data_IF_711268659444
#
_entry.id   IF_711268659444
#
_cell.length_a   1.000
_cell.length_b   1.000
_cell.length_c   1.000
_cell.angle_alpha   90.00
_cell.angle_beta   90.00
_cell.angle_gamma   90.00
#
_symmetry.space_group_name_H-M   'P 1'
#
loop_
_entity.id
_entity.type
_entity.pdbx_description
1 polymer ?
#
# COMPACT_ATOMS: atom_id res chain seq x y z
N UNK A 1 1.60 4.17 2.22
CA UNK A 1 1.16 5.13 3.25
C UNK A 1 1.10 6.40 2.81
N UNK A 2 2.60 7.19 3.32
CA UNK A 2 2.34 8.89 3.39
C UNK A 2 2.08 9.35 1.82
N UNK A 3 1.84 8.57 0.92
CA UNK A 3 1.57 9.43 -0.51
C UNK A 3 -0.25 9.57 -0.32
N UNK A 4 -0.52 8.23 0.32
CA UNK A 4 -2.17 8.03 0.06
C UNK A 4 -2.43 9.14 1.01
N UNK A 5 -1.82 9.32 2.24
CA UNK A 5 -2.37 10.35 3.24
C UNK A 5 -2.03 11.68 3.10
N UNK A 6 -1.31 12.30 2.49
CA UNK A 6 -1.27 13.28 1.52
C UNK A 6 -2.31 13.77 0.93
N UNK A 7 -2.67 12.74 -0.38
CA UNK A 7 -3.38 12.98 -1.61
C UNK A 7 -4.75 13.04 -0.61
N UNK A 8 -5.24 12.32 0.72
CA UNK A 8 -6.62 12.45 0.96
C UNK A 8 -6.43 14.05 1.68
N UNK A 9 -5.73 14.42 2.20
CA UNK A 9 -5.63 15.85 3.04
C UNK A 9 -5.68 17.00 1.73
N UNK A 10 -5.45 16.52 0.63
CA UNK A 10 -5.72 17.55 -0.45
C UNK A 10 -7.32 17.05 -1.21
N UNK A 11 -7.95 16.45 -0.31
CA UNK A 11 -9.18 15.79 -1.37
C UNK A 11 -8.89 15.26 -2.78
N UNK A 12 -7.75 14.61 -2.70
CA UNK A 12 -7.23 13.82 -3.82
C UNK A 12 -7.61 11.98 -3.81
N UNK A 13 -7.49 11.25 -4.38
CA UNK A 13 -7.48 9.63 -4.57
C UNK A 13 -6.82 9.62 -5.55
N UNK A 14 -5.80 7.99 -5.87
CA UNK A 14 -5.17 7.84 -6.97
C UNK A 14 -6.05 6.58 -7.62
N UNK A 15 -7.08 6.53 -7.24
CA UNK A 15 -8.43 5.61 -8.03
C UNK A 15 -7.90 4.64 -8.75
N UNK A 16 -6.24 3.98 -9.04
CA UNK A 16 -6.26 2.69 -9.65
C UNK A 16 -4.46 1.91 -9.53
N UNK A 17 -4.68 2.10 -7.80
CA UNK A 17 -3.36 1.78 -7.04
C UNK A 17 -3.22 0.20 -7.22
N UNK A 18 -2.08 -0.23 -8.01
CA UNK A 18 -1.65 -1.73 -8.56
C UNK A 18 -0.40 -1.74 -8.78
N UNK A 19 0.10 -2.84 -8.80
CA UNK A 19 2.06 -3.30 -8.80
C UNK A 19 2.29 -2.20 -9.85
N UNK A 20 1.66 -2.21 -11.33
CA UNK A 20 2.45 -1.35 -12.02
C UNK A 20 2.54 0.18 -12.11
N UNK A 21 1.79 0.29 -11.41
CA UNK A 21 1.24 2.03 -10.99
C UNK A 21 2.34 2.61 -9.64
N UNK A 22 3.26 1.60 -9.49
CA UNK A 22 3.88 2.03 -8.31
C UNK A 22 5.33 1.85 -8.55
N UNK A 23 5.82 2.18 -8.28
CA UNK A 23 7.38 2.46 -8.66
C UNK A 23 8.33 2.61 -7.79
N UNK A 24 10.41 2.27 -7.87
CA UNK A 24 11.10 2.31 -7.10
C UNK A 24 12.33 2.72 -7.78
N UNK A 25 12.19 4.53 -7.28
CA UNK A 25 13.40 5.14 -7.92
C UNK A 25 14.79 4.63 -7.67
N UNK A 26 15.73 5.19 -8.60
CA UNK A 26 17.23 5.13 -8.18
C UNK A 26 17.65 5.70 -7.25
N UNK A 27 16.97 6.44 -6.09
CA UNK A 27 16.55 6.39 -4.90
C UNK A 27 16.43 6.04 -3.69
N UNK A 28 15.85 4.69 -4.08
CA UNK A 28 14.73 3.87 -3.23
C UNK A 28 13.75 4.14 -2.08
N UNK A 29 12.85 5.28 -3.38
CA UNK A 29 11.88 5.82 -3.31
C UNK A 29 10.53 4.77 -3.99
N UNK A 30 10.03 4.70 -3.02
CA UNK A 30 8.41 4.32 -3.12
C UNK A 30 7.50 4.97 -4.31
N UNK A 31 7.21 5.63 -5.36
CA UNK A 31 6.72 6.19 -6.06
C UNK A 31 5.11 6.12 -6.64
N UNK A 32 4.31 6.91 -6.92
CA UNK A 32 2.66 6.04 -7.11
C UNK A 32 2.41 7.39 -8.45
N UNK A 33 1.84 6.70 -9.51
CA UNK A 33 2.00 7.62 -10.42
C UNK A 33 0.97 8.53 -10.35
N UNK A 34 1.37 9.86 -10.59
CA UNK A 34 1.07 11.40 -9.77
C UNK A 34 0.22 11.52 -11.16
N UNK A 35 0.09 11.52 -12.11
CA UNK A 35 -1.42 11.29 -13.28
C UNK A 35 -2.25 10.41 -13.72
N UNK A 36 -2.37 9.85 -12.69
CA UNK A 36 -3.70 8.98 -12.02
C UNK A 36 -4.48 9.40 -11.39
N UNK A 37 -3.89 10.37 -10.32
CA UNK A 37 -4.81 11.23 -9.12
C UNK A 37 -5.98 12.00 -9.84
N UNK A 38 -6.84 12.03 -9.08
CA UNK A 38 -8.15 12.76 -9.68
C UNK A 38 -8.40 13.50 -8.27
N UNK A 39 -9.34 14.63 -8.45
CA UNK A 39 -9.71 15.12 -7.21
C UNK A 39 -11.36 14.15 -6.76
N UNK A 40 -11.36 14.30 -5.34
CA UNK A 40 -12.37 13.47 -4.96
C UNK A 40 -13.79 13.89 -4.96
N UNK A 41 -14.68 14.07 -5.67
CA UNK A 41 -15.93 14.62 -5.62
C UNK A 41 -16.59 14.18 -4.27
N UNK A 42 -17.98 15.04 -3.88
CA UNK A 42 -18.62 14.85 -2.68
C UNK A 42 -18.90 12.87 -2.62
N UNK A 43 -19.35 12.46 -3.86
CA UNK A 43 -20.02 11.05 -3.49
C UNK A 43 -18.95 10.34 -3.78
N UNK A 44 -17.14 10.91 -3.97
CA UNK A 44 -16.13 9.46 -3.76
C UNK A 44 -15.41 10.24 -2.32
N UNK A 45 -15.84 10.59 -0.96
CA UNK A 45 -15.51 10.03 0.18
C UNK A 45 -15.25 8.49 0.55
N UNK A 46 -15.76 7.74 0.02
CA UNK A 46 -15.65 6.35 0.24
C UNK A 46 -14.26 5.80 -0.78
N UNK A 47 -13.55 6.73 -2.17
CA UNK A 47 -12.14 6.47 -2.64
C UNK A 47 -11.49 6.71 -2.12
N UNK A 48 -11.30 7.03 -1.03
CA UNK A 48 -10.26 7.83 -0.03
C UNK A 48 -9.64 6.13 0.60
N UNK A 49 -11.02 5.26 0.46
CA UNK A 49 -10.37 4.17 1.41
C UNK A 49 -10.92 2.83 0.45
N UNK A 50 -11.12 2.92 -0.74
CA UNK A 50 -10.23 2.17 -1.85
C UNK A 50 -9.07 2.45 -2.01
N UNK A 51 -8.40 3.52 -1.72
CA UNK A 51 -6.81 3.49 -2.47
C UNK A 51 -6.50 2.35 -0.83
N UNK A 52 -6.86 2.70 0.22
CA UNK A 52 -6.28 1.99 1.39
C UNK A 52 -6.05 0.32 0.91
N UNK A 53 -7.84 -0.21 0.35
CA UNK A 53 -8.09 -1.39 0.12
C UNK A 53 -7.01 -2.23 -0.81
N UNK A 54 -6.49 -1.26 -1.86
CA UNK A 54 -5.52 -1.46 -2.69
C UNK A 54 -4.52 -1.60 -2.45
N UNK A 55 -3.82 -0.83 -1.53
CA UNK A 55 -2.64 -1.70 -0.26
C UNK A 55 -2.75 -2.91 -0.34
N UNK A 56 -4.06 -2.62 0.55
CA UNK A 56 -4.11 -4.26 1.33
C UNK A 56 -3.73 -5.33 -0.26
N UNK A 57 -4.48 -5.05 -0.86
CA UNK A 57 -4.62 -6.29 -2.18
C UNK A 57 -2.87 -6.08 -2.46
N UNK A 58 -2.29 -5.00 -2.61
CA UNK A 58 -1.01 -5.18 -3.02
C UNK A 58 -0.38 -5.96 -2.26
N UNK A 59 0.16 -5.63 -0.65
CA UNK A 59 0.56 -6.49 0.21
C UNK A 59 0.50 -7.83 0.30
N UNK A 60 -0.99 -8.33 -0.11
CA UNK A 60 -1.34 -9.89 0.14
C UNK A 60 -0.46 -10.08 -1.19
N UNK A 61 -0.49 -9.52 -2.47
CA UNK A 61 0.14 -9.95 -3.50
C UNK A 61 1.64 -10.44 -3.38
N UNK A 62 2.11 -9.66 -2.71
CA UNK A 62 3.74 -9.68 -2.50
C UNK A 62 3.99 -10.58 -1.56
N UNK A 63 2.98 -10.46 -0.36
CA UNK A 63 3.68 -11.95 0.55
C UNK A 63 2.94 -13.35 0.20
N UNK A 64 2.14 -13.62 -0.75
CA UNK A 64 1.66 -14.70 -1.51
C UNK A 64 2.10 -14.79 -2.32
N UNK A 65 2.86 -13.73 -3.21
CA UNK A 65 2.97 -14.33 -4.66
C UNK A 65 2.28 -14.46 -5.58
N UNK A 66 1.07 -14.01 -5.25
CA UNK A 66 0.11 -14.13 -6.29
C UNK A 66 -1.62 -13.15 -6.03
N UNK A 67 -2.11 -13.16 -7.50
CA UNK A 67 -2.97 -11.92 -7.92
C UNK A 67 -4.43 -12.91 -7.32
N UNK A 68 -4.54 -13.61 -6.62
CA UNK A 68 -5.41 -14.30 -6.48
C UNK A 68 -6.17 -13.84 -5.11
N UNK A 69 -7.58 -13.57 -5.29
CA UNK A 69 -8.16 -12.32 -4.52
C UNK A 69 -8.53 -12.88 -3.09
N UNK A 70 -8.83 -14.43 -3.18
CA UNK A 70 -9.63 -15.42 -1.97
C UNK A 70 -8.33 -15.88 -0.83
N UNK A 71 -7.19 -15.00 -1.30
CA UNK A 71 -5.79 -16.06 -0.61
C UNK A 71 -6.09 -14.86 0.94
N UNK A 72 -6.73 -15.66 2.02
CA UNK A 72 -6.19 -14.93 3.15
C UNK A 72 -4.78 -15.26 3.99
N UNK A 73 -4.05 -14.48 4.01
CA UNK A 73 -2.67 -14.72 4.99
C UNK A 73 -2.96 -15.82 5.93
N UNK A 74 -1.96 -16.93 5.61
CA UNK A 74 -2.19 -18.15 6.51
C UNK A 74 -1.50 -17.42 8.26
N UNK A 75 -2.44 -17.30 8.81
CA UNK A 75 -1.57 -16.82 10.60
C UNK A 75 -0.84 -17.51 11.21
N UNK A 76 -0.52 -18.95 10.65
CA UNK A 76 0.66 -19.82 10.78
C UNK A 76 1.89 -19.32 10.10
N UNK A 77 1.65 -19.17 8.87
CA UNK A 77 2.94 -18.83 8.02
C UNK A 77 3.32 -17.07 8.43
N UNK A 78 2.62 -16.18 8.56
CA UNK A 78 2.85 -14.90 8.63
C UNK A 78 2.50 -14.17 10.04
N UNK A 79 3.47 -12.90 10.08
CA UNK A 79 3.24 -12.50 11.55
C UNK A 79 1.76 -11.84 11.98
N UNK A 80 1.73 -12.11 13.03
CA UNK A 80 -0.17 -11.07 13.82
C UNK A 80 0.24 -9.83 13.20
N UNK A 81 0.97 -8.90 13.21
CA UNK A 81 1.17 -8.02 12.92
C UNK A 81 0.93 -7.97 11.34
N UNK A 82 0.98 -8.66 10.44
CA UNK A 82 1.13 -8.84 8.94
C UNK A 82 -0.85 -8.87 8.71
N UNK A 83 -1.33 -9.87 9.64
CA UNK A 83 -2.83 -10.16 9.10
C UNK A 83 -3.80 -9.47 9.83
N UNK A 84 -3.47 -8.39 11.08
CA UNK A 84 -4.09 -7.46 11.54
C UNK A 84 -4.02 -6.09 10.86
N UNK A 85 -2.33 -5.44 9.99
CA UNK A 85 -2.66 -4.50 8.98
C UNK A 85 -3.55 -4.60 7.72
N UNK A 86 -3.55 -6.15 6.94
CA UNK A 86 -4.34 -6.66 5.98
C UNK A 86 -5.56 -6.05 6.70
N UNK A 87 -5.97 -6.64 7.68
CA UNK A 87 -7.65 -6.60 7.82
C UNK A 87 -7.77 -5.15 8.25
N UNK A 88 -6.86 -4.30 8.99
CA UNK A 88 -7.54 -3.05 8.96
C UNK A 88 -7.31 -2.37 7.33
N UNK A 89 -6.55 -2.89 6.56
CA UNK A 89 -6.43 -1.70 5.51
C UNK A 89 -8.04 -2.13 4.47
N UNK A 90 -8.91 -2.52 5.64
CA UNK A 90 -10.66 -2.87 4.38
C UNK A 90 -11.28 -1.39 5.12
N UNK A 91 -10.69 -0.76 6.70
CA UNK A 91 -11.52 0.01 7.73
C UNK A 91 -11.00 1.10 7.71
N UNK A 92 -9.92 1.02 7.75
CA UNK A 92 -9.07 2.22 8.35
C UNK A 92 -8.80 3.46 6.97
N UNK A 93 -8.54 4.56 7.45
CA UNK A 93 -7.84 5.37 6.63
C UNK A 93 -6.46 5.47 6.85
N UNK A 94 -5.83 6.13 5.39
CA UNK A 94 -4.66 5.91 5.41
C UNK A 94 -3.41 6.76 6.38
N UNK A 95 -3.95 7.72 7.29
CA UNK A 95 -3.27 8.19 8.81
C UNK A 95 -3.52 7.23 9.83
N UNK A 96 -4.54 6.42 9.94
CA UNK A 96 -4.24 5.74 11.25
C UNK A 96 -3.78 4.67 10.41
N UNK A 97 -3.65 3.78 9.71
CA UNK A 97 -2.83 2.88 9.12
C UNK A 97 -1.39 3.29 8.82
N UNK A 98 -0.45 4.77 8.94
CA UNK A 98 0.57 5.13 9.25
C UNK A 98 1.05 4.49 10.90
N UNK A 99 -0.07 4.70 11.34
CA UNK A 99 0.71 4.73 13.08
C UNK A 99 0.45 2.98 13.35
N UNK A 100 0.43 2.24 12.38
CA UNK A 100 0.53 0.61 12.55
C UNK A 100 1.32 -0.01 12.97
N UNK A 101 1.63 -0.77 13.66
CA UNK A 101 2.87 -1.86 14.46
C UNK A 101 3.67 -2.30 12.73
N UNK A 102 2.64 -2.88 12.19
CA UNK A 102 3.48 -3.65 10.67
C UNK A 102 4.75 -2.51 10.41
N UNK A 103 4.10 -1.06 10.21
CA UNK A 103 4.97 -0.15 9.28
C UNK A 103 6.18 0.60 10.23
N UNK A 104 6.05 0.36 11.36
CA UNK A 104 7.01 0.34 12.45
C UNK A 104 8.40 -0.13 12.63
N UNK A 105 8.26 -1.88 11.75
CA UNK A 105 9.31 -2.48 11.55
C UNK A 105 10.05 -2.30 10.17
N UNK A 106 11.45 -2.36 10.52
CA UNK A 106 12.48 -2.15 9.66
C UNK A 106 12.38 -2.58 7.94
N UNK A 107 12.54 -1.28 7.46
CA UNK A 107 12.66 -1.34 5.51
C UNK A 107 13.60 0.09 5.69
N UNK A 108 14.73 -0.31 5.32
CA UNK A 108 15.81 1.02 5.22
C UNK A 108 15.77 1.13 3.43
N UNK A 109 15.77 2.13 3.14
CA UNK A 109 15.76 2.46 1.49
C UNK A 109 16.92 1.51 1.11
N UNK A 110 18.00 1.13 1.39
CA UNK A 110 18.89 0.31 1.02
C UNK A 110 18.51 -1.29 0.56
N UNK A 111 17.48 -1.79 1.57
CA UNK A 111 17.03 -2.93 1.83
C UNK A 111 16.25 -2.99 0.57
N UNK A 112 15.57 -1.82 0.21
CA UNK A 112 14.57 -2.02 -1.57
C UNK A 112 15.72 -1.95 -2.48
N UNK A 113 16.60 -1.32 -2.60
CA UNK A 113 17.61 -1.11 -3.18
C UNK A 113 18.45 -2.12 -3.99
N UNK A 114 18.70 -3.16 -3.10
CA UNK A 114 19.08 -4.27 -3.38
C UNK A 114 17.93 -5.50 -3.69
N UNK A 115 17.00 -5.41 -3.48
CA UNK A 115 16.18 -6.20 -4.01
C UNK A 115 15.81 -6.06 -5.32
N UNK A 116 16.40 -4.68 -5.66
CA UNK A 116 16.04 -4.12 -7.04
C UNK A 116 16.86 -4.54 -8.36
N UNK A 117 18.00 -4.55 -7.39
CA UNK A 117 19.70 -4.62 -7.89
C UNK A 117 20.20 -6.21 -7.79
N UNK A 118 19.68 -7.30 -7.19
CA UNK A 118 19.67 -8.57 -7.08
C UNK A 118 19.17 -9.12 -8.55
N UNK A 119 18.44 -8.68 -9.84
CA UNK A 119 18.33 -9.46 -10.84
C UNK A 119 19.03 -8.56 -12.06
N UNK A 120 20.02 -8.56 -12.05
CA UNK A 120 20.84 -7.52 -13.06
C UNK A 120 21.78 -8.48 -13.67
#
# INVERSE_FOLDING_TARGET
>A
MRALDFLAAHNLTHGKLNLTNIWVSRAGKVIIEPELCRRTSYHDKILGYRDVQDVGKITMTLVTKSTHSERKPDPQRYSLRLVDFLSQTLTESASHLLQHRFLKGHGRQGDLLSLCCQEA
#
